data_IF_310042007239
#
_entry.id   IF_310042007239
#
_cell.length_a   1.000
_cell.length_b   1.000
_cell.length_c   1.000
_cell.angle_alpha   90.00
_cell.angle_beta   90.00
_cell.angle_gamma   90.00
#
_symmetry.space_group_name_H-M   'P 1'
#
loop_
_entity.id
_entity.type
_entity.pdbx_description
1 polymer ?
#
# COMPACT_ATOMS: atom_id res chain seq x y z
N UNK A 1 -58.16 -17.29 -6.40
CA UNK A 1 -57.60 -16.33 -6.03
C UNK A 1 -56.06 -16.27 -5.83
N UNK A 2 -55.10 -15.70 -6.77
CA UNK A 2 -53.92 -16.29 -7.15
C UNK A 2 -52.90 -14.78 -6.10
N UNK A 3 -52.00 -15.69 -5.57
CA UNK A 3 -50.43 -14.73 -5.49
C UNK A 3 -49.58 -15.83 -5.72
N UNK A 4 -48.83 -14.97 -7.06
CA UNK A 4 -47.71 -15.61 -7.10
C UNK A 4 -46.90 -14.23 -6.47
N UNK A 5 -45.65 -15.13 -5.72
CA UNK A 5 -44.41 -14.17 -4.93
C UNK A 5 -43.29 -14.71 -5.90
N UNK A 6 -42.60 -13.99 -7.15
CA UNK A 6 -41.66 -14.32 -7.31
C UNK A 6 -40.13 -14.66 -6.94
N UNK A 7 -39.45 -15.82 -7.10
CA UNK A 7 -38.22 -15.68 -6.97
C UNK A 7 -37.75 -14.47 -6.88
N UNK A 8 -36.49 -13.86 -6.09
CA UNK A 8 -35.76 -13.07 -6.41
C UNK A 8 -34.60 -13.28 -7.40
N UNK A 9 -35.28 -12.62 -8.87
CA UNK A 9 -34.71 -12.80 -9.89
C UNK A 9 -33.07 -11.88 -9.99
N UNK A 10 -31.98 -12.41 -10.44
CA UNK A 10 -30.75 -11.28 -10.58
C UNK A 10 -30.64 -10.30 -10.22
N UNK A 11 -29.71 -9.57 -9.72
CA UNK A 11 -29.35 -8.29 -9.67
C UNK A 11 -28.21 -8.33 -9.48
N UNK A 12 -27.11 -8.85 -10.21
CA UNK A 12 -25.61 -8.28 -10.75
C UNK A 12 -24.80 -8.65 -12.00
N UNK A 13 -25.69 -9.13 -13.22
CA UNK A 13 -24.95 -9.69 -14.38
C UNK A 13 -23.97 -8.52 -15.17
N UNK A 14 -24.92 -6.94 -14.88
CA UNK A 14 -24.82 -6.16 -15.86
C UNK A 14 -23.63 -4.50 -15.64
N UNK A 15 -22.73 -5.09 -14.24
CA UNK A 15 -22.05 -3.98 -14.03
C UNK A 15 -20.45 -4.86 -14.35
N UNK A 16 -19.81 -5.67 -14.57
CA UNK A 16 -18.45 -6.01 -14.75
C UNK A 16 -18.04 -5.43 -16.10
N UNK A 17 -18.84 -5.47 -17.21
CA UNK A 17 -18.76 -4.61 -18.65
C UNK A 17 -17.80 -3.33 -18.45
N UNK A 18 -17.65 -2.86 -17.94
CA UNK A 18 -17.37 -1.01 -17.59
C UNK A 18 -16.22 -0.81 -16.20
N UNK A 19 -15.83 -1.79 -15.79
CA UNK A 19 -14.64 -1.35 -14.77
C UNK A 19 -13.74 -0.71 -15.11
N UNK A 20 -13.25 0.12 -14.81
CA UNK A 20 -12.04 0.99 -15.37
C UNK A 20 -10.87 0.01 -15.15
N UNK A 21 -9.79 0.11 -16.24
CA UNK A 21 -8.98 -0.73 -16.09
C UNK A 21 -7.44 -0.01 -15.45
N UNK A 22 -7.07 -0.23 -14.41
CA UNK A 22 -6.25 0.02 -13.35
C UNK A 22 -4.96 -0.68 -13.11
N UNK A 23 -4.00 0.31 -13.60
CA UNK A 23 -2.71 -0.05 -13.98
C UNK A 23 -1.79 0.35 -12.58
N UNK A 24 -0.94 -0.12 -12.03
CA UNK A 24 -0.18 -0.17 -11.02
C UNK A 24 1.15 -1.07 -11.07
N UNK A 25 2.55 0.12 -10.87
CA UNK A 25 3.66 -0.89 -10.57
C UNK A 25 3.61 -0.73 -9.61
N UNK A 26 4.55 -2.00 -8.96
CA UNK A 26 4.98 -2.20 -7.44
C UNK A 26 6.22 -3.31 -6.85
N UNK A 27 7.02 -2.73 -7.36
CA UNK A 27 9.16 -2.75 -6.85
C UNK A 27 9.02 -3.24 -5.13
N UNK A 28 9.44 -4.58 -5.46
CA UNK A 28 9.92 -5.17 -4.36
C UNK A 28 11.47 -5.65 -3.96
N UNK A 29 12.36 -4.92 -3.05
CA UNK A 29 14.06 -4.91 -3.07
C UNK A 29 13.78 -5.89 -2.33
N UNK A 30 14.09 -7.37 -2.42
CA UNK A 30 14.51 -8.35 -1.55
C UNK A 30 16.08 -8.72 -1.28
N UNK A 31 16.60 -9.03 0.33
CA UNK A 31 17.83 -9.43 0.94
C UNK A 31 17.29 -10.80 1.27
N UNK A 32 18.16 -12.31 0.71
CA UNK A 32 17.19 -13.69 0.60
C UNK A 32 16.37 -13.76 0.47
N UNK A 33 15.70 -14.07 1.69
CA UNK A 33 14.19 -14.42 1.76
C UNK A 33 13.01 -13.17 2.66
N UNK A 34 14.25 -12.06 2.73
CA UNK A 34 12.97 -10.96 3.20
C UNK A 34 12.83 -9.88 2.16
N UNK A 35 11.51 -9.25 2.25
CA UNK A 35 11.11 -8.12 1.19
C UNK A 35 11.42 -6.54 2.05
N UNK A 36 13.18 -6.49 1.74
CA UNK A 36 13.78 -5.40 2.69
C UNK A 36 13.31 -3.56 2.36
N UNK A 37 12.45 -3.76 1.34
CA UNK A 37 11.63 -2.46 0.61
C UNK A 37 10.44 -3.17 -0.13
N UNK A 38 9.34 -2.57 -0.25
CA UNK A 38 8.01 -3.26 -1.01
C UNK A 38 7.07 -1.94 -0.35
N UNK A 39 6.07 -2.33 -1.25
CA UNK A 39 4.59 -1.49 -1.34
C UNK A 39 3.96 -1.25 -0.09
N UNK A 40 3.99 -2.00 0.63
CA UNK A 40 3.47 -2.49 1.76
C UNK A 40 4.48 -1.25 3.08
N UNK A 41 5.47 -1.11 3.17
CA UNK A 41 6.26 -0.91 4.11
C UNK A 41 6.89 0.47 3.70
N UNK A 42 6.23 0.80 2.57
CA UNK A 42 6.32 2.17 1.93
C UNK A 42 5.01 2.73 2.45
N UNK A 43 4.05 2.19 1.97
CA UNK A 43 2.70 2.71 2.47
C UNK A 43 2.54 3.16 3.99
N UNK A 44 2.91 2.20 4.67
CA UNK A 44 2.91 2.28 6.39
C UNK A 44 4.05 3.46 7.01
N UNK A 45 5.16 3.59 5.98
CA UNK A 45 5.96 5.40 6.26
C UNK A 45 5.03 6.10 5.86
N UNK A 46 4.76 6.47 4.46
CA UNK A 46 3.78 7.50 4.08
C UNK A 46 2.49 7.88 5.38
N UNK A 47 1.84 6.57 5.81
CA UNK A 47 1.15 6.76 6.97
C UNK A 47 1.82 6.97 8.16
N UNK A 48 2.28 6.87 8.32
CA UNK A 48 2.99 7.14 9.75
C UNK A 48 3.89 8.54 9.75
N UNK A 49 3.92 9.09 8.60
CA UNK A 49 4.24 10.59 8.64
C UNK A 49 3.10 11.46 8.33
N UNK A 50 2.32 10.99 7.97
CA UNK A 50 0.65 11.93 7.77
C UNK A 50 0.17 11.76 9.48
N UNK A 51 -0.02 10.85 10.06
CA UNK A 51 -0.10 10.66 11.29
C UNK A 51 0.54 10.74 12.59
N UNK A 52 1.65 10.54 12.87
CA UNK A 52 2.57 10.87 13.53
C UNK A 52 2.57 9.32 14.76
N UNK A 53 2.25 8.28 14.25
CA UNK A 53 2.39 7.15 14.65
C UNK A 53 1.65 6.23 14.56
N UNK A 54 2.43 4.84 14.62
CA UNK A 54 2.56 3.34 14.12
C UNK A 54 0.86 3.03 14.26
N UNK A 55 0.36 3.16 15.53
CA UNK A 55 -1.14 2.75 15.48
C UNK A 55 -2.39 3.26 14.79
N UNK A 56 -1.83 4.71 14.63
CA UNK A 56 -2.55 5.85 13.94
C UNK A 56 -2.48 5.14 12.17
N UNK A 57 -1.00 4.96 12.28
CA UNK A 57 -0.79 4.49 10.55
C UNK A 57 -1.49 3.20 10.21
N UNK A 58 -1.50 2.22 11.17
CA UNK A 58 -1.96 1.11 11.49
C UNK A 58 -3.68 1.04 10.86
N UNK A 59 -4.52 1.60 11.63
CA UNK A 59 -5.76 2.09 11.92
C UNK A 59 -6.37 2.78 10.48
N UNK A 60 -5.32 3.29 9.56
CA UNK A 60 -5.65 3.74 8.31
C UNK A 60 -5.26 3.01 7.08
N UNK A 61 -4.46 2.35 7.23
CA UNK A 61 -4.11 1.31 6.61
C UNK A 61 -5.06 -0.14 6.63
N UNK A 62 -6.14 -0.34 7.37
CA UNK A 62 -7.14 -1.38 8.00
C UNK A 62 -6.05 -2.57 8.36
N UNK A 63 -5.12 -2.40 9.03
CA UNK A 63 -4.28 -3.37 9.53
C UNK A 63 -4.26 -3.34 11.09
N UNK A 64 -3.79 -4.79 11.83
CA UNK A 64 -3.48 -4.35 12.67
C UNK A 64 -2.27 -3.63 13.39
N UNK A 65 -2.24 -3.35 14.57
CA UNK A 65 -0.55 -2.52 14.95
C UNK A 65 0.38 -3.51 15.21
N UNK A 66 0.40 -5.18 15.32
CA UNK A 66 1.35 -6.01 15.49
C UNK A 66 1.74 -6.16 13.82
N UNK A 67 0.82 -5.96 12.67
CA UNK A 67 1.31 -6.14 11.32
C UNK A 67 2.16 -4.88 11.01
N UNK A 68 1.79 -3.80 11.65
CA UNK A 68 2.50 -2.68 11.13
C UNK A 68 3.80 -2.45 11.94
N UNK A 69 3.31 -3.02 13.39
CA UNK A 69 4.80 -3.23 13.89
C UNK A 69 6.32 -3.74 13.01
N UNK A 70 5.70 -5.44 12.90
CA UNK A 70 6.04 -5.99 12.26
C UNK A 70 6.79 -5.63 10.96
N UNK A 71 6.26 -4.82 10.02
CA UNK A 71 6.66 -4.29 8.99
C UNK A 71 7.55 -3.25 9.04
N UNK A 72 7.89 -2.27 10.31
CA UNK A 72 8.76 -1.57 10.55
C UNK A 72 9.67 -1.94 11.30
N UNK A 73 9.52 -2.87 12.01
CA UNK A 73 10.88 -3.43 12.48
C UNK A 73 11.80 -3.81 11.64
N UNK A 74 10.99 -4.90 10.40
CA UNK A 74 11.37 -5.45 9.48
C UNK A 74 12.20 -4.57 8.35
N UNK A 75 11.97 -3.20 8.00
CA UNK A 75 11.92 -2.74 7.53
C UNK A 75 13.89 -2.02 8.01
N UNK A 76 13.29 -1.61 9.63
CA UNK A 76 14.29 -1.13 10.04
C UNK A 76 15.55 -2.01 10.16
N UNK A 77 15.29 -3.15 10.93
CA UNK A 77 16.50 -4.26 10.43
C UNK A 77 17.27 -4.70 9.05
N UNK A 78 16.45 -4.32 7.74
CA UNK A 78 16.94 -4.58 6.69
C UNK A 78 17.93 -2.95 6.62
N UNK A 79 18.00 -1.98 7.18
CA UNK A 79 18.62 -0.89 6.63
C UNK A 79 19.33 -0.93 7.33
N UNK A 80 20.66 0.13 6.62
CA UNK A 80 21.88 0.83 7.59
C UNK A 80 21.97 1.82 9.06
N UNK A 81 20.69 2.47 8.62
CA UNK A 81 20.24 3.45 9.16
C UNK A 81 18.50 2.96 9.31
N UNK A 82 18.12 3.40 10.88
CA UNK A 82 16.06 2.86 10.93
C UNK A 82 15.78 3.99 10.08
N UNK A 83 14.47 3.97 9.30
CA UNK A 83 13.31 4.65 8.67
C UNK A 83 12.60 4.95 9.73
N UNK A 84 12.56 5.03 10.81
CA UNK A 84 12.03 5.43 11.71
C UNK A 84 12.63 6.09 13.18
N UNK A 85 12.22 6.89 13.99
CA UNK A 85 12.39 6.78 15.76
C UNK A 85 10.89 7.18 16.19
N UNK A 86 11.04 6.33 17.19
CA UNK A 86 10.11 6.38 18.25
C UNK A 86 10.17 7.34 19.18
N UNK A 87 9.13 8.27 19.52
CA UNK A 87 9.10 9.51 20.57
C UNK A 87 9.02 8.91 21.80
N UNK A 88 9.53 8.72 22.70
CA UNK A 88 9.62 8.14 24.33
C UNK A 88 8.08 8.58 24.73
N UNK A 89 7.35 7.98 25.20
CA UNK A 89 6.02 8.55 25.28
C UNK A 89 5.91 8.42 26.98
N UNK A 90 4.98 9.91 26.59
CA UNK A 90 4.13 10.68 27.63
C UNK A 90 2.72 9.67 27.84
N UNK A 91 1.77 10.57 28.51
CA UNK A 91 0.15 9.92 28.52
C UNK A 91 -0.90 9.22 27.66
N UNK A 92 -0.28 9.87 26.10
CA UNK A 92 -1.21 9.32 24.78
C UNK A 92 -0.71 7.99 23.94
N UNK A 93 0.50 7.94 24.40
CA UNK A 93 1.22 6.97 23.37
C UNK A 93 2.29 7.60 22.31
N UNK A 94 3.29 6.80 22.86
CA UNK A 94 4.69 7.26 22.18
C UNK A 94 4.32 7.20 20.77
N UNK A 95 5.26 8.69 20.11
CA UNK A 95 5.17 9.17 18.52
C UNK A 95 5.91 8.06 17.78
N UNK A 96 5.81 8.56 16.78
CA UNK A 96 6.62 7.50 15.44
C UNK A 96 6.65 8.48 14.30
N UNK A 97 8.23 9.39 14.04
CA UNK A 97 8.59 10.27 12.80
C UNK A 97 9.12 9.12 11.61
N UNK A 98 9.46 9.70 10.48
CA UNK A 98 10.28 9.05 9.69
C UNK A 98 11.29 10.09 10.04
N UNK A 99 12.90 8.66 9.91
CA UNK A 99 14.30 9.62 9.84
C UNK A 99 14.07 10.08 8.12
N UNK A 100 15.39 10.65 8.17
CA UNK A 100 15.80 10.73 6.52
C UNK A 100 16.07 10.35 5.95
N UNK A 101 16.72 8.90 6.31
CA UNK A 101 16.48 7.60 5.37
C UNK A 101 15.31 6.85 5.30
N UNK A 102 13.82 7.14 6.15
CA UNK A 102 12.36 7.00 5.48
C UNK A 102 12.28 7.75 4.64
N UNK A 103 11.99 9.22 4.95
CA UNK A 103 12.10 10.24 3.67
C UNK A 103 12.01 9.55 2.56
N UNK A 104 13.47 9.52 2.24
CA UNK A 104 14.60 9.05 1.10
C UNK A 104 13.32 7.86 0.59
N UNK A 105 13.42 6.73 1.17
CA UNK A 105 12.64 5.84 0.90
C UNK A 105 11.29 5.81 -0.02
N UNK A 106 10.23 6.87 0.59
CA UNK A 106 9.44 7.16 0.31
C UNK A 106 9.46 7.78 -1.01
N UNK A 107 10.32 8.46 -1.28
CA UNK A 107 10.57 9.59 -2.41
C UNK A 107 11.02 8.82 -3.46
N UNK A 108 12.27 7.96 -3.19
CA UNK A 108 13.01 7.09 -4.03
C UNK A 108 11.81 6.07 -4.67
N UNK A 109 11.22 5.29 -3.89
CA UNK A 109 10.22 4.32 -4.15
C UNK A 109 9.06 4.88 -5.41
N UNK A 110 8.76 6.05 -4.63
CA UNK A 110 7.59 6.64 -5.76
C UNK A 110 7.97 7.58 -7.19
N UNK A 111 9.17 8.03 -7.14
CA UNK A 111 10.04 8.29 -7.81
C UNK A 111 9.76 7.11 -9.37
N UNK A 112 10.52 6.06 -8.91
CA UNK A 112 10.79 5.21 -9.79
C UNK A 112 9.30 4.35 -10.41
N UNK A 113 8.51 4.22 -9.40
CA UNK A 113 6.78 3.74 -9.35
C UNK A 113 6.35 4.17 -11.51
N UNK A 114 6.42 5.98 -10.51
CA UNK A 114 6.24 7.25 -11.80
C UNK A 114 7.03 6.71 -13.06
N UNK A 115 8.34 7.15 -13.28
CA UNK A 115 9.66 6.49 -14.26
C UNK A 115 9.47 5.37 -15.04
N UNK A 116 9.00 4.34 -14.14
CA UNK A 116 8.57 3.10 -14.67
C UNK A 116 7.26 3.22 -15.26
N UNK A 117 6.49 3.62 -14.50
CA UNK A 117 4.78 4.17 -15.91
C UNK A 117 4.68 4.50 -16.90
N UNK A 118 5.33 5.81 -17.06
CA UNK A 118 6.46 6.33 -18.09
C UNK A 118 6.62 5.85 -19.17
N UNK A 119 7.66 5.35 -18.58
CA UNK A 119 8.74 4.73 -19.63
C UNK A 119 8.18 3.20 -20.61
N UNK A 120 6.92 2.20 -19.59
CA UNK A 120 6.14 1.74 -20.04
C UNK A 120 4.67 1.68 -20.80
N UNK A 121 4.80 3.05 -20.83
CA UNK A 121 3.66 3.71 -21.45
C UNK A 121 2.90 2.78 -22.68
N UNK A 122 3.53 3.03 -23.46
CA UNK A 122 3.26 2.06 -25.08
C UNK A 122 2.54 0.54 -24.66
N UNK A 123 3.66 -0.01 -23.88
CA UNK A 123 3.12 -1.79 -23.49
C UNK A 123 2.15 -1.74 -22.80
N UNK A 124 1.95 -0.80 -21.58
CA UNK A 124 0.95 -0.80 -20.96
C UNK A 124 -0.62 -0.43 -21.75
N UNK A 125 -0.47 0.02 -22.54
CA UNK A 125 -1.72 0.64 -23.52
C UNK A 125 -2.19 -0.35 -23.98
N UNK A 126 -1.07 -1.69 -24.79
CA UNK A 126 -0.92 -2.91 -25.60
C UNK A 126 -1.70 -3.55 -24.95
N UNK A 127 -1.01 -3.68 -23.77
CA UNK A 127 -1.46 -4.94 -22.74
C UNK A 127 -3.40 -4.55 -22.05
N UNK A 128 -3.43 -3.12 -21.96
CA UNK A 128 -5.22 -3.25 -21.45
C UNK A 128 -5.67 -2.96 -22.99
N UNK A 129 -5.59 -3.18 -24.28
CA UNK A 129 -6.16 -3.69 -25.53
C UNK A 129 -6.75 -5.08 -25.50
N UNK A 130 -5.44 -5.83 -24.93
CA UNK A 130 -5.95 -6.94 -24.79
C UNK A 130 -6.95 -7.38 -23.92
N UNK A 131 -7.74 -6.76 -22.41
CA UNK A 131 -8.29 -7.41 -21.60
C UNK A 131 -10.23 -7.36 -22.69
N UNK A 132 -10.87 -8.12 -21.82
CA UNK A 132 -12.09 -8.29 -22.19
C UNK A 132 -12.91 -6.70 -22.32
N UNK A 133 -13.56 -6.67 -22.58
CA UNK A 133 -14.69 -5.00 -22.55
C UNK A 133 -15.30 -5.35 -21.27
#
# INVERSE_FOLDING_TARGET
MATTLKTPENASDTDAANQPIEVRFRMRITKGETIAIGPGKVSLLEAVRKHGSISAAARSLDMSYRRAWLLIDELNRSLKSPATISEQGGQSGGGCVLTPVGESIVRLYRDVETQAQAACAEQIESLTQLLKP
#
